data_IF_538335048862
#
_entry.id   IF_538335048862
#
_cell.length_a   1.000
_cell.length_b   1.000
_cell.length_c   1.000
_cell.angle_alpha   90.00
_cell.angle_beta   90.00
_cell.angle_gamma   90.00
#
_symmetry.space_group_name_H-M   'P 1'
#
loop_
_entity.id
_entity.type
_entity.pdbx_description
1 polymer ?
#
# COMPACT_ATOMS: atom_id res chain seq x y z
N UNK A 1 4.80 5.02 -7.29
CA UNK A 1 4.70 6.32 -8.62
C UNK A 1 3.41 6.76 -8.16
N UNK A 2 2.98 8.06 -7.99
CA UNK A 2 1.42 8.87 -7.65
C UNK A 2 1.56 9.60 -8.69
N UNK A 3 0.22 8.68 -9.13
CA UNK A 3 -1.06 9.77 -10.71
C UNK A 3 -1.84 10.41 -9.99
N UNK A 4 -2.02 11.77 -9.87
CA UNK A 4 -2.65 12.76 -9.54
C UNK A 4 -3.72 13.20 -10.75
N UNK A 5 -4.77 13.37 -10.65
CA UNK A 5 -6.22 13.17 -11.60
C UNK A 5 -5.84 14.20 -12.55
N UNK A 6 -4.66 14.99 -12.65
CA UNK A 6 -4.68 16.44 -13.37
C UNK A 6 -4.24 15.85 -14.67
N UNK A 7 -4.35 16.35 -15.86
CA UNK A 7 -4.14 15.87 -17.16
C UNK A 7 -2.92 16.17 -17.93
N UNK A 8 -1.61 16.66 -16.98
CA UNK A 8 -0.23 16.71 -16.77
C UNK A 8 0.10 16.54 -15.73
N UNK A 9 0.86 15.45 -14.61
CA UNK A 9 1.17 15.83 -13.46
C UNK A 9 2.76 15.97 -13.30
N UNK A 10 3.07 17.03 -14.14
CA UNK A 10 4.37 17.81 -14.42
C UNK A 10 5.37 16.47 -14.93
N UNK A 11 4.99 15.89 -14.89
CA UNK A 11 6.32 14.86 -15.75
C UNK A 11 6.56 15.34 -17.05
N UNK A 12 8.19 15.26 -16.87
CA UNK A 12 8.96 15.30 -17.73
C UNK A 12 10.28 14.24 -18.24
N UNK A 13 10.70 14.06 -18.98
CA UNK A 13 11.58 13.60 -19.42
C UNK A 13 12.96 13.29 -17.78
N UNK A 14 13.17 14.18 -17.41
CA UNK A 14 14.05 14.16 -15.92
C UNK A 14 13.49 13.46 -15.32
N UNK A 15 11.89 13.18 -14.44
CA UNK A 15 11.36 11.95 -14.11
C UNK A 15 10.90 11.23 -14.45
N UNK A 16 10.95 11.04 -15.60
CA UNK A 16 10.79 9.38 -16.51
C UNK A 16 12.20 8.61 -16.29
N UNK A 17 12.96 8.94 -15.85
CA UNK A 17 14.69 8.55 -15.97
C UNK A 17 15.53 8.07 -17.27
N UNK A 18 14.85 9.16 -18.12
CA UNK A 18 15.41 9.80 -19.71
C UNK A 18 13.98 9.59 -20.93
N UNK A 19 12.83 9.65 -20.22
CA UNK A 19 11.35 9.41 -21.01
C UNK A 19 10.80 10.19 -19.97
N UNK A 20 9.42 10.98 -21.02
CA UNK A 20 8.22 10.98 -20.11
C UNK A 20 7.30 9.90 -20.00
N UNK A 21 7.14 9.65 -18.75
CA UNK A 21 5.80 8.47 -18.61
C UNK A 21 4.90 8.33 -19.56
N UNK A 22 4.32 7.89 -20.53
CA UNK A 22 3.85 7.22 -20.81
C UNK A 22 2.42 6.36 -20.33
N UNK A 23 1.33 6.70 -20.60
CA UNK A 23 0.45 5.29 -20.19
C UNK A 23 1.31 3.87 -20.61
N UNK A 24 1.40 3.62 -21.90
CA UNK A 24 2.31 2.31 -22.53
C UNK A 24 3.43 2.06 -21.60
N UNK A 25 3.97 3.25 -21.35
CA UNK A 25 5.49 2.85 -20.44
C UNK A 25 4.97 2.22 -18.63
N UNK A 26 3.96 2.72 -18.54
CA UNK A 26 3.63 2.52 -16.85
C UNK A 26 3.06 0.99 -17.34
N UNK A 27 1.99 1.07 -18.22
CA UNK A 27 1.51 -0.42 -18.24
C UNK A 27 2.70 -1.94 -18.78
N UNK A 28 3.41 -1.20 -19.27
CA UNK A 28 4.71 -2.37 -19.53
C UNK A 28 5.42 -2.91 -18.13
N UNK A 29 5.31 -1.34 -17.84
CA UNK A 29 6.43 -1.36 -16.02
C UNK A 29 5.20 -2.29 -15.28
N UNK A 30 3.81 -2.72 -15.13
CA UNK A 30 3.41 -2.82 -14.23
C UNK A 30 3.48 -4.45 -14.64
N UNK A 31 3.22 -5.32 -16.27
CA UNK A 31 3.23 -6.02 -16.69
C UNK A 31 4.90 -6.64 -16.52
N UNK A 32 5.64 -5.67 -16.68
CA UNK A 32 6.91 -6.32 -15.95
C UNK A 32 7.48 -7.16 -14.75
N UNK A 33 6.47 -5.91 -13.54
CA UNK A 33 6.69 -6.05 -12.22
C UNK A 33 5.43 -7.37 -12.00
N UNK A 34 4.59 -7.45 -12.41
CA UNK A 34 3.21 -8.60 -12.40
C UNK A 34 2.90 -7.63 -10.84
N UNK A 35 2.34 -6.19 -11.34
CA UNK A 35 1.91 -5.59 -10.17
C UNK A 35 0.46 -5.13 -10.37
N UNK A 36 -0.01 -5.13 -9.42
CA UNK A 36 -1.51 -4.29 -8.87
C UNK A 36 -1.89 -3.14 -9.42
N UNK A 37 -2.75 -2.80 -9.92
CA UNK A 37 -2.94 -1.47 -10.07
C UNK A 37 -4.57 -0.76 -9.96
N UNK A 38 -4.70 -0.20 -8.66
CA UNK A 38 -5.95 0.39 -8.06
C UNK A 38 -5.97 2.11 -8.93
N UNK A 39 -6.99 2.46 -9.21
CA UNK A 39 -7.01 3.88 -9.73
C UNK A 39 -7.68 4.85 -8.66
N UNK A 40 -7.61 5.92 -8.17
CA UNK A 40 -8.75 6.88 -7.70
C UNK A 40 -8.48 7.89 -8.75
N UNK A 41 -10.11 8.51 -9.03
CA UNK A 41 -10.10 9.44 -9.85
C UNK A 41 -11.44 9.91 -9.76
N UNK A 42 -11.44 11.09 -10.09
CA UNK A 42 -12.74 12.24 -10.18
C UNK A 42 -13.24 11.63 -11.34
N UNK A 43 -14.90 11.60 -11.49
CA UNK A 43 -15.72 11.21 -12.38
C UNK A 43 -15.22 12.12 -13.52
N UNK A 44 -15.11 11.39 -14.51
CA UNK A 44 -14.44 11.87 -15.86
C UNK A 44 -13.15 11.08 -15.79
N UNK A 45 -12.98 10.02 -15.48
CA UNK A 45 -11.52 9.23 -15.57
C UNK A 45 -11.11 9.37 -16.92
N UNK A 46 -9.75 9.86 -17.04
CA UNK A 46 -8.92 9.52 -18.39
C UNK A 46 -8.94 7.71 -18.44
N UNK A 47 -9.57 8.03 -19.52
CA UNK A 47 -9.77 6.26 -20.00
C UNK A 47 -8.37 5.31 -19.98
N UNK A 48 -7.58 5.89 -20.04
CA UNK A 48 -5.98 5.11 -19.77
C UNK A 48 -6.04 4.63 -18.30
N UNK A 49 -6.40 5.09 -17.30
CA UNK A 49 -6.44 4.91 -15.80
C UNK A 49 -7.29 3.66 -15.99
N UNK A 50 -9.01 3.71 -16.77
CA UNK A 50 -9.88 2.16 -16.94
C UNK A 50 -9.23 1.16 -16.84
N UNK A 51 -8.37 1.09 -17.80
CA UNK A 51 -7.35 0.56 -18.94
C UNK A 51 -6.40 0.25 -18.71
N UNK A 52 -5.73 0.75 -17.91
CA UNK A 52 -4.69 0.20 -16.91
C UNK A 52 -5.28 -0.24 -15.46
N UNK A 53 -5.98 -0.26 -15.01
CA UNK A 53 -6.58 -0.88 -13.63
C UNK A 53 -7.14 -1.89 -14.13
N UNK A 54 -7.95 -2.27 -15.07
CA UNK A 54 -8.86 -3.74 -16.03
C UNK A 54 -7.62 -4.41 -16.34
N UNK A 55 -6.33 -4.11 -16.90
CA UNK A 55 -5.53 -5.16 -17.21
C UNK A 55 -4.55 -5.68 -16.12
N UNK A 56 -4.56 -4.64 -15.30
CA UNK A 56 -3.14 -5.32 -14.20
C UNK A 56 -4.16 -5.69 -12.90
N UNK A 57 -5.55 -6.12 -13.17
CA UNK A 57 -6.31 -7.01 -12.02
C UNK A 57 -6.77 -5.86 -10.62
N UNK A 58 -6.91 -4.77 -11.36
CA UNK A 58 -7.44 -3.54 -10.55
C UNK A 58 -8.68 -3.53 -11.03
N UNK A 59 -9.03 -1.42 -9.73
CA UNK A 59 -10.24 -1.05 -9.93
C UNK A 59 -10.05 0.31 -10.28
N UNK A 60 -10.83 1.50 -10.71
CA UNK A 60 -11.19 2.47 -10.27
C UNK A 60 -11.80 2.50 -9.01
N UNK A 61 -11.69 3.78 -8.89
CA UNK A 61 -12.76 4.13 -7.56
C UNK A 61 -12.95 5.75 -7.90
N UNK A 62 -14.10 6.26 -7.66
CA UNK A 62 -14.58 7.55 -8.19
C UNK A 62 -14.60 8.34 -6.89
N UNK A 63 -13.56 9.43 -6.37
CA UNK A 63 -13.69 10.78 -5.56
C UNK A 63 -14.85 11.21 -5.20
N UNK A 64 -15.93 11.18 -6.37
CA UNK A 64 -16.73 11.49 -5.51
C UNK A 64 -17.73 10.95 -4.87
N UNK A 65 -17.81 10.27 -4.57
CA UNK A 65 -17.53 9.10 -3.57
C UNK A 65 -17.62 9.78 -2.24
N UNK A 66 -16.59 10.38 -2.03
CA UNK A 66 -16.23 11.22 -0.81
C UNK A 66 -16.59 12.89 -1.19
N UNK A 67 -16.76 13.38 -2.24
CA UNK A 67 -17.64 14.63 -2.36
C UNK A 67 -18.57 14.85 -2.28
N UNK A 68 -19.02 14.43 -0.87
CA UNK A 68 -20.87 14.43 -0.43
C UNK A 68 -20.73 14.04 0.99
N UNK A 69 -21.86 14.40 1.54
CA UNK A 69 -22.29 14.49 3.35
C UNK A 69 -23.41 13.36 3.01
N UNK A 70 -23.19 12.78 2.08
CA UNK A 70 -24.65 11.48 2.45
C UNK A 70 -23.44 10.50 2.32
N UNK A 71 -23.77 9.40 3.94
CA UNK A 71 -23.01 8.89 4.93
C UNK A 71 -23.55 7.39 3.93
N UNK A 72 -23.74 7.10 3.57
CA UNK A 72 -24.40 6.12 2.78
C UNK A 72 -23.41 6.01 1.65
N UNK A 73 -23.53 6.76 1.05
CA UNK A 73 -22.19 7.20 -0.56
C UNK A 73 -21.09 7.02 0.15
N UNK A 74 -20.78 7.90 1.31
CA UNK A 74 -19.23 7.80 1.13
C UNK A 74 -19.02 6.04 1.57
N UNK A 75 -19.96 5.39 2.93
CA UNK A 75 -19.50 3.88 3.63
C UNK A 75 -19.37 3.13 2.33
N UNK A 76 -20.69 3.31 1.31
CA UNK A 76 -20.05 2.34 0.22
C UNK A 76 -18.94 2.72 -0.59
N UNK A 77 -18.09 3.97 -0.56
CA UNK A 77 -17.07 4.05 -0.87
C UNK A 77 -16.26 3.48 -0.34
N UNK A 78 -15.77 3.70 0.86
CA UNK A 78 -14.70 2.78 1.82
C UNK A 78 -14.85 1.69 2.02
N UNK A 79 -16.05 1.26 2.25
CA UNK A 79 -15.74 -0.28 1.78
C UNK A 79 -15.76 -1.03 0.59
N UNK A 80 -16.00 -0.69 -0.51
CA UNK A 80 -15.70 -1.09 -1.53
C UNK A 80 -14.15 -1.31 -2.07
N UNK A 81 -13.41 0.07 -1.53
CA UNK A 81 -11.94 0.25 -1.49
C UNK A 81 -11.43 -0.18 -0.28
N UNK A 82 -11.70 -0.55 0.84
CA UNK A 82 -11.30 -1.34 1.73
C UNK A 82 -11.11 -2.62 1.19
N UNK A 83 -12.43 -3.55 0.80
CA UNK A 83 -12.88 -4.82 0.51
C UNK A 83 -11.71 -5.41 -1.10
N UNK A 84 -11.41 -4.34 -2.23
CA UNK A 84 -10.09 -4.24 -2.64
C UNK A 84 -9.10 -4.93 -2.38
N UNK A 85 -8.77 -3.81 -1.45
CA UNK A 85 -6.91 -3.52 -0.97
C UNK A 85 -6.95 -5.12 0.21
N UNK A 86 -8.04 -5.21 0.75
CA UNK A 86 -7.92 -6.66 1.36
C UNK A 86 -7.47 -7.87 0.51
N UNK A 87 -8.60 -7.56 -0.17
CA UNK A 87 -8.61 -8.92 -1.28
C UNK A 87 -7.28 -8.98 -2.18
N UNK A 88 -6.90 -7.53 -2.59
CA UNK A 88 -4.96 -7.71 -2.80
C UNK A 88 -4.07 -8.43 -2.03
N UNK A 89 -4.26 -8.31 -0.61
CA UNK A 89 -3.19 -8.40 0.46
C UNK A 89 -3.65 -10.56 0.51
N UNK A 90 -4.83 -10.43 0.32
CA UNK A 90 -4.97 -11.69 0.95
C UNK A 90 -4.87 -12.90 -0.68
N UNK A 91 -4.82 -12.31 -1.91
CA UNK A 91 -4.10 -13.06 -2.95
C UNK A 91 -3.22 -13.14 -3.05
N UNK A 92 -2.17 -11.76 -2.37
CA UNK A 92 -0.74 -11.75 -2.68
C UNK A 92 -0.18 -13.20 -1.50
N UNK A 93 -0.77 -12.67 -0.56
CA UNK A 93 -0.90 -14.36 0.58
C UNK A 93 -0.95 -15.84 0.15
N UNK A 94 -1.95 -15.71 -0.61
CA UNK A 94 -2.44 -17.27 -1.43
C UNK A 94 -0.88 -17.58 -2.67
N UNK A 95 -0.40 -16.37 -3.12
CA UNK A 95 0.29 -16.38 -3.77
C UNK A 95 1.83 -16.79 -3.30
N UNK A 96 2.15 -15.76 -2.67
CA UNK A 96 3.19 -16.03 -2.18
C UNK A 96 3.16 -16.20 -0.35
N UNK A 97 2.77 -17.81 0.05
CA UNK A 97 2.79 -18.08 1.48
C UNK A 97 3.82 -17.82 2.07
N UNK A 98 5.12 -17.75 1.73
CA UNK A 98 6.39 -17.67 2.15
C UNK A 98 6.79 -16.50 2.59
N UNK A 99 6.10 -14.98 1.79
CA UNK A 99 6.40 -13.98 2.23
C UNK A 99 6.22 -14.03 3.86
N UNK A 100 6.92 -12.33 4.54
CA UNK A 100 6.79 -12.51 5.62
C UNK A 100 5.63 -11.82 6.42
N UNK A 101 4.98 -10.71 5.59
CA UNK A 101 3.55 -10.57 6.00
C UNK A 101 2.57 -11.75 5.77
N UNK A 102 2.47 -12.17 5.10
CA UNK A 102 1.81 -13.45 4.96
C UNK A 102 2.31 -14.63 6.34
N UNK A 103 3.30 -14.79 6.62
CA UNK A 103 3.37 -15.49 7.87
C UNK A 103 2.69 -14.85 9.29
N UNK A 104 1.62 -15.42 9.92
CA UNK A 104 1.39 -15.78 10.96
C UNK A 104 2.20 -15.51 12.37
N UNK A 105 3.39 -15.64 11.79
CA UNK A 105 4.80 -15.30 12.73
C UNK A 105 4.71 -13.71 13.21
N UNK A 106 4.71 -13.86 14.76
CA UNK A 106 4.56 -12.72 15.40
C UNK A 106 5.88 -11.84 15.25
N UNK A 107 5.83 -10.67 14.42
CA UNK A 107 6.79 -9.86 14.82
C UNK A 107 7.87 -10.13 16.17
N UNK A 108 9.12 -10.37 15.51
CA UNK A 108 9.80 -11.18 16.77
C UNK A 108 10.02 -9.28 17.38
N UNK A 109 9.56 -9.03 18.67
CA UNK A 109 9.31 -8.40 19.84
C UNK A 109 10.54 -7.21 19.82
N UNK A 110 10.40 -6.17 19.25
CA UNK A 110 11.39 -4.90 18.84
C UNK A 110 12.53 -5.25 20.24
N UNK A 111 13.87 -5.58 19.05
CA UNK A 111 14.76 -5.74 20.20
C UNK A 111 15.12 -4.91 21.38
N UNK A 112 14.32 -3.69 21.44
CA UNK A 112 14.69 -2.70 22.69
C UNK A 112 13.61 -3.19 23.82
N UNK A 113 12.60 -3.96 23.38
CA UNK A 113 11.92 -4.66 24.83
C UNK A 113 13.10 -5.94 25.41
N UNK A 114 13.37 -6.15 24.58
CA UNK A 114 14.59 -7.35 25.39
C UNK A 114 15.86 -6.86 25.97
N UNK A 115 15.97 -5.67 25.32
CA UNK A 115 17.12 -4.59 25.78
C UNK A 115 17.02 -4.37 27.14
N UNK A 116 15.45 -3.84 27.43
CA UNK A 116 15.36 -3.18 28.25
C UNK A 116 14.57 -4.34 29.00
N UNK A 117 14.38 -5.54 28.97
CA UNK A 117 14.57 -6.34 30.05
C UNK A 117 15.58 -7.04 30.71
N UNK A 118 16.78 -7.20 29.93
CA UNK A 118 18.32 -7.43 29.92
C UNK A 118 18.40 -5.94 31.28
N UNK A 119 18.40 -4.60 30.47
CA UNK A 119 18.40 -3.88 31.56
C UNK A 119 17.84 -3.85 32.62
N UNK A 120 16.83 -4.10 33.15
CA UNK A 120 15.97 -4.45 34.00
C UNK A 120 16.82 -5.53 35.06
N UNK A 121 16.88 -6.25 34.69
CA UNK A 121 17.55 -7.99 35.58
C UNK A 121 18.77 -7.85 35.61
N UNK A 122 19.63 -7.03 34.81
CA UNK A 122 20.65 -6.44 35.53
C UNK A 122 20.87 -5.45 36.22
N UNK A 123 19.95 -4.33 36.81
CA UNK A 123 19.80 -3.88 37.66
C UNK A 123 19.27 -4.39 39.12
N UNK A 124 18.44 -5.55 38.68
CA UNK A 124 17.58 -6.46 39.69
C UNK A 124 18.66 -7.64 40.44
N UNK A 125 19.59 -8.15 39.56
CA UNK A 125 21.34 -8.44 40.04
C UNK A 125 21.87 -7.21 40.73
N UNK A 126 22.15 -6.41 40.53
CA UNK A 126 23.05 -5.23 41.17
C UNK A 126 22.28 -4.66 42.10
N UNK A 127 21.28 -4.80 42.54
CA UNK A 127 20.75 -4.04 44.02
C UNK A 127 20.64 -5.91 45.15
N UNK A 128 20.89 -7.09 44.31
CA UNK A 128 21.23 -8.56 45.57
C UNK A 128 22.23 -8.21 45.84
N UNK A 129 23.43 -7.80 45.09
CA UNK A 129 25.05 -7.92 45.60
C UNK A 129 25.48 -6.88 46.79
N UNK A 130 24.43 -5.57 46.82
CA UNK A 130 24.73 -4.44 47.86
C UNK A 130 23.83 -5.06 49.28
N UNK A 131 23.52 -6.22 49.23
CA UNK A 131 22.99 -6.47 51.04
C UNK A 131 23.89 -7.70 51.88
N UNK A 132 24.98 -7.52 51.01
CA UNK A 132 25.91 -8.69 51.65
C UNK A 132 27.59 -8.06 51.76
#
# INVERSE_FOLDING_TARGET
MIFTDEASNGDTVARGGGTAWTEALVDAQLTANNALFNAITRSGAVASYDDLASNHGGQTFDLNGLNTTDQTVVGAFVQAFATAKLKETIDFCTANPTAPECQGSSVPEPGSLALLGLALAGLAGLRRKAIY
#
